data_IF_634903064359
#
_entry.id   IF_634903064359
#
_cell.length_a   1.000
_cell.length_b   1.000
_cell.length_c   1.000
_cell.angle_alpha   90.00
_cell.angle_beta   90.00
_cell.angle_gamma   90.00
#
_symmetry.space_group_name_H-M   'P 1'
#
loop_
_entity.id
_entity.type
_entity.pdbx_description
1 polymer ?
#
# COMPACT_ATOMS: atom_id res chain seq x y z
N UNK A 1 10.06 26.54 -9.62
CA UNK A 1 10.41 25.21 -10.36
C UNK A 1 9.42 24.44 -11.16
N UNK A 2 9.00 25.51 -12.52
CA UNK A 2 8.25 24.89 -13.51
C UNK A 2 8.49 22.60 -13.80
N UNK A 3 7.33 22.19 -12.70
CA UNK A 3 7.59 20.75 -13.64
C UNK A 3 7.61 21.18 -15.25
N UNK A 4 8.82 20.55 -16.03
CA UNK A 4 8.60 20.00 -16.90
C UNK A 4 7.49 19.22 -17.43
N UNK A 5 6.73 19.59 -18.18
CA UNK A 5 5.39 18.66 -18.84
C UNK A 5 6.13 17.24 -18.89
N UNK A 6 5.35 16.19 -17.61
CA UNK A 6 5.97 14.92 -17.83
C UNK A 6 5.44 14.06 -19.31
N UNK A 7 4.70 14.26 -19.71
CA UNK A 7 4.18 13.64 -20.91
C UNK A 7 5.45 14.02 -22.15
N UNK A 8 5.80 14.89 -22.53
CA UNK A 8 6.87 15.78 -23.30
C UNK A 8 8.01 14.69 -23.00
N UNK A 9 8.33 14.53 -21.67
CA UNK A 9 9.51 14.31 -21.66
C UNK A 9 9.30 12.70 -21.71
N UNK A 10 8.48 12.03 -20.92
CA UNK A 10 8.27 10.45 -20.85
C UNK A 10 7.35 9.86 -21.91
N UNK A 11 6.60 10.73 -22.99
CA UNK A 11 5.42 9.85 -23.70
C UNK A 11 4.46 9.86 -23.32
N UNK A 12 4.50 9.74 -22.10
CA UNK A 12 3.19 9.26 -21.11
C UNK A 12 2.63 9.72 -19.89
N UNK A 13 0.90 10.31 -20.04
CA UNK A 13 0.71 11.37 -18.73
C UNK A 13 1.22 10.61 -17.17
N UNK A 14 1.54 11.57 -16.66
CA UNK A 14 1.29 11.43 -15.35
C UNK A 14 0.02 11.30 -14.49
N UNK A 15 -0.76 10.25 -13.99
CA UNK A 15 -1.36 9.86 -13.49
C UNK A 15 -1.62 9.85 -12.12
N UNK A 16 -2.71 10.58 -11.05
CA UNK A 16 -3.34 10.03 -9.69
C UNK A 16 -4.46 9.77 -9.60
N UNK A 17 -4.52 8.64 -9.10
CA UNK A 17 -5.90 8.35 -8.48
C UNK A 17 -5.88 7.42 -6.85
N UNK A 18 -7.30 6.96 -6.70
CA UNK A 18 -7.83 6.03 -5.55
C UNK A 18 -6.66 4.79 -5.71
N UNK A 19 -6.09 4.03 -4.90
CA UNK A 19 -4.93 2.88 -4.73
C UNK A 19 -6.36 1.80 -5.16
N UNK A 20 -7.56 1.48 -4.89
CA UNK A 20 -8.53 0.52 -5.17
C UNK A 20 -8.87 0.64 -6.87
N UNK A 21 -8.64 1.75 -7.74
CA UNK A 21 -9.30 2.01 -8.96
C UNK A 21 -8.40 1.23 -9.79
N UNK A 22 -7.26 1.10 -9.98
CA UNK A 22 -6.10 0.21 -11.18
C UNK A 22 -6.55 -1.30 -10.69
N UNK A 23 -6.05 -1.39 -9.00
CA UNK A 23 -6.41 -2.67 -8.85
C UNK A 23 -7.59 -3.14 -9.20
N UNK A 24 -8.80 -2.70 -9.02
CA UNK A 24 -10.12 -3.16 -9.76
C UNK A 24 -10.43 -2.82 -10.72
N UNK A 25 -9.37 -1.78 -11.80
CA UNK A 25 -9.68 -2.76 -12.91
C UNK A 25 -8.67 -3.68 -13.41
N UNK A 26 -7.90 -4.11 -12.52
CA UNK A 26 -6.93 -5.03 -13.11
C UNK A 26 -7.39 -6.37 -12.51
N UNK A 27 -8.13 -6.15 -11.65
CA UNK A 27 -9.19 -7.65 -11.25
C UNK A 27 -10.65 -7.72 -11.99
N UNK A 28 -10.82 -7.16 -12.40
CA UNK A 28 -12.03 -6.97 -13.75
C UNK A 28 -11.34 -7.41 -14.60
N UNK A 29 -10.48 -7.00 -15.61
CA UNK A 29 -9.96 -7.18 -16.69
C UNK A 29 -9.01 -9.13 -16.32
N UNK A 30 -8.55 -9.37 -15.19
CA UNK A 30 -8.19 -10.21 -15.00
C UNK A 30 -8.95 -11.77 -15.28
N UNK A 31 -10.59 -11.07 -14.23
CA UNK A 31 -11.77 -12.31 -14.58
C UNK A 31 -12.57 -12.59 -16.09
N UNK A 32 -11.74 -11.69 -17.00
CA UNK A 32 -12.36 -12.15 -18.30
C UNK A 32 -11.55 -13.42 -18.72
N UNK A 33 -10.53 -14.11 -18.24
CA UNK A 33 -9.92 -15.13 -18.70
C UNK A 33 -10.02 -16.64 -18.09
N UNK A 34 -10.45 -17.05 -17.85
CA UNK A 34 -10.98 -18.38 -17.53
C UNK A 34 -10.10 -19.37 -16.81
N UNK A 35 -8.97 -19.10 -17.42
CA UNK A 35 -8.12 -19.75 -17.08
C UNK A 35 -7.27 -19.28 -15.53
N UNK A 36 -7.81 -18.01 -15.13
CA UNK A 36 -7.10 -17.26 -13.83
C UNK A 36 -8.08 -17.64 -12.85
N UNK A 37 -7.82 -18.33 -12.04
CA UNK A 37 -8.87 -18.72 -10.51
C UNK A 37 -8.22 -17.60 -9.58
N UNK A 38 -9.14 -17.21 -9.04
CA UNK A 38 -8.96 -16.16 -7.89
C UNK A 38 -9.43 -17.11 -6.75
N UNK A 39 -8.81 -16.91 -5.47
CA UNK A 39 -8.97 -17.69 -4.28
C UNK A 39 -8.61 -16.30 -3.20
N UNK A 40 -9.76 -15.64 -2.42
CA UNK A 40 -9.68 -14.79 -1.83
C UNK A 40 -9.98 -15.20 -0.30
N UNK A 41 -9.49 -14.53 0.84
CA UNK A 41 -9.66 -14.77 2.35
C UNK A 41 -8.80 -16.11 2.54
N UNK A 42 -7.62 -16.72 1.65
CA UNK A 42 -7.05 -17.61 1.73
C UNK A 42 -5.24 -17.18 2.00
N UNK A 43 -4.73 -17.17 2.82
CA UNK A 43 -3.11 -16.97 3.04
C UNK A 43 -2.77 -18.28 2.72
N UNK A 44 -1.16 -18.11 2.21
CA UNK A 44 -0.16 -18.74 1.70
C UNK A 44 0.88 -18.79 3.39
N UNK A 45 0.69 -20.02 3.87
CA UNK A 45 1.79 -20.50 5.23
C UNK A 45 2.81 -20.84 4.78
N UNK A 46 3.06 -21.76 3.86
CA UNK A 46 4.57 -22.17 3.58
C UNK A 46 5.01 -23.08 2.38
N UNK A 47 6.19 -22.42 1.79
CA UNK A 47 6.44 -22.41 0.36
C UNK A 47 7.57 -23.79 0.86
N UNK A 48 7.49 -24.73 -0.02
CA UNK A 48 8.82 -26.04 0.27
C UNK A 48 9.24 -26.42 -1.39
N UNK A 49 10.49 -26.84 -1.54
CA UNK A 49 11.02 -27.14 -2.65
C UNK A 49 11.38 -26.33 -3.62
N UNK A 50 11.91 -24.50 -3.15
CA UNK A 50 11.84 -24.03 -3.69
C UNK A 50 13.23 -24.02 -4.71
N UNK A 51 13.52 -24.86 -5.46
CA UNK A 51 14.54 -25.37 -6.41
C UNK A 51 14.21 -26.04 -7.75
N UNK A 52 13.22 -27.18 -7.54
CA UNK A 52 12.85 -27.61 -8.78
C UNK A 52 10.94 -27.47 -8.80
N UNK A 53 10.24 -27.87 -7.98
CA UNK A 53 8.92 -28.23 -7.95
C UNK A 53 8.49 -27.61 -6.83
N UNK A 54 8.27 -25.79 -6.66
CA UNK A 54 7.33 -25.42 -5.95
C UNK A 54 6.31 -26.08 -4.90
N UNK A 55 5.90 -26.53 -3.90
CA UNK A 55 4.83 -26.58 -3.41
C UNK A 55 4.15 -25.70 -2.41
N UNK A 56 2.95 -25.28 -2.06
CA UNK A 56 2.93 -24.18 -0.56
C UNK A 56 1.66 -24.76 -0.22
N UNK A 57 1.13 -24.20 1.31
CA UNK A 57 0.28 -24.91 1.96
C UNK A 57 -0.16 -23.49 1.74
N UNK A 58 -1.39 -23.69 1.53
CA UNK A 58 -2.90 -22.67 1.88
C UNK A 58 -3.73 -23.00 3.28
N UNK A 59 -4.51 -22.16 3.71
CA UNK A 59 -5.21 -21.94 4.72
C UNK A 59 -6.17 -21.03 4.43
N UNK A 60 -7.77 -21.17 5.00
CA UNK A 60 -8.69 -20.37 4.74
C UNK A 60 -9.45 -20.79 5.83
N UNK A 61 -10.40 -19.48 6.19
CA UNK A 61 -10.89 -19.31 7.82
C UNK A 61 -11.64 -20.53 8.00
N UNK A 62 -11.52 -21.33 9.05
CA UNK A 62 -12.57 -22.89 9.27
C UNK A 62 -12.43 -23.92 8.39
N UNK A 63 -11.11 -23.59 7.21
CA UNK A 63 -11.32 -25.11 6.36
C UNK A 63 -9.90 -25.87 6.70
N UNK A 64 -9.46 -26.75 6.69
CA UNK A 64 -8.26 -27.43 6.84
C UNK A 64 -7.44 -27.06 5.46
N UNK A 65 -6.23 -26.93 6.38
CA UNK A 65 -4.82 -26.57 5.59
C UNK A 65 -4.54 -27.50 4.52
N UNK A 66 -4.20 -26.96 3.03
CA UNK A 66 -4.37 -27.84 1.46
C UNK A 66 -3.07 -27.53 1.17
N UNK A 67 -2.58 -28.54 0.10
CA UNK A 67 -1.15 -28.30 0.16
C UNK A 67 -1.20 -28.03 -1.54
N UNK A 68 -0.78 -27.65 -2.45
CA UNK A 68 -0.91 -27.29 -3.46
C UNK A 68 0.51 -27.25 -4.26
N UNK A 69 0.73 -27.67 -5.13
CA UNK A 69 2.01 -28.09 -6.12
C UNK A 69 1.74 -27.01 -7.08
N UNK A 70 2.95 -26.95 -7.75
CA UNK A 70 2.98 -25.76 -9.20
C UNK A 70 4.54 -25.87 -9.76
N UNK A 71 4.40 -25.51 -10.87
CA UNK A 71 6.04 -25.30 -11.60
C UNK A 71 6.55 -24.04 -10.94
N UNK A 72 5.58 -23.23 -11.07
CA UNK A 72 6.53 -21.68 -10.57
C UNK A 72 5.60 -21.00 -9.45
N UNK A 73 6.04 -20.45 -8.92
CA UNK A 73 5.61 -19.63 -7.04
C UNK A 73 6.46 -18.51 -7.29
N UNK A 74 5.05 -17.73 -7.57
CA UNK A 74 4.88 -15.88 -7.34
C UNK A 74 4.93 -15.02 -5.82
N UNK A 75 5.94 -15.01 -5.72
CA UNK A 75 5.92 -14.17 -4.56
C UNK A 75 5.60 -12.81 -4.22
N UNK A 76 4.32 -12.66 -4.49
CA UNK A 76 3.74 -11.08 -4.46
C UNK A 76 3.44 -10.42 -3.19
N UNK A 77 3.85 -10.80 -1.71
CA UNK A 77 3.17 -10.71 -0.46
C UNK A 77 3.43 -9.67 0.00
N UNK A 78 4.40 -8.11 -0.50
CA UNK A 78 4.10 -6.86 -0.51
C UNK A 78 5.75 -6.48 0.56
N UNK A 79 5.70 -5.66 1.15
CA UNK A 79 6.73 -5.47 2.08
C UNK A 79 7.34 -6.18 3.63
N UNK A 80 6.07 -6.66 3.96
CA UNK A 80 6.10 -8.15 5.21
C UNK A 80 5.75 -9.53 4.55
N UNK A 81 6.23 -9.78 3.80
CA UNK A 81 6.09 -10.69 2.98
C UNK A 81 7.24 -11.92 3.59
N UNK A 82 5.89 -12.82 4.47
CA UNK A 82 6.59 -14.45 4.51
C UNK A 82 7.62 -14.98 3.65
N UNK A 83 7.27 -14.81 2.97
CA UNK A 83 8.27 -15.83 1.82
C UNK A 83 9.28 -15.16 1.38
N UNK A 84 9.87 -13.94 1.92
CA UNK A 84 11.01 -13.39 1.86
C UNK A 84 11.90 -13.95 3.06
N UNK A 85 11.24 -14.08 4.12
CA UNK A 85 12.03 -14.29 5.62
C UNK A 85 12.05 -15.92 5.31
N UNK A 86 11.04 -16.63 4.65
CA UNK A 86 11.64 -18.29 4.23
C UNK A 86 12.42 -18.34 3.45
N UNK A 87 12.81 -17.28 1.93
CA UNK A 87 13.65 -17.30 1.10
C UNK A 87 15.36 -16.93 1.80
N UNK A 88 15.22 -16.13 2.79
CA UNK A 88 16.25 -15.16 3.62
C UNK A 88 16.94 -16.49 3.85
N UNK A 89 16.31 -17.19 5.10
CA UNK A 89 16.63 -18.40 5.86
C UNK A 89 17.09 -19.22 5.23
N UNK A 90 16.32 -19.55 4.22
CA UNK A 90 16.88 -21.19 3.33
C UNK A 90 18.24 -20.66 2.98
N UNK A 91 18.31 -19.32 2.37
CA UNK A 91 20.05 -18.61 2.07
C UNK A 91 21.02 -18.69 3.46
N UNK A 92 20.64 -18.67 4.24
CA UNK A 92 21.31 -18.77 5.51
C UNK A 92 22.16 -16.78 5.51
N UNK A 93 20.89 -16.27 5.22
CA UNK A 93 20.58 -14.72 5.01
C UNK A 93 20.07 -14.33 6.50
N UNK A 94 20.51 -13.30 7.46
CA UNK A 94 20.33 -12.65 8.33
C UNK A 94 20.09 -11.28 7.86
N UNK A 95 18.44 -10.81 7.84
CA UNK A 95 17.88 -9.39 7.35
C UNK A 95 16.83 -9.08 7.87
N UNK A 96 16.73 -8.08 8.76
CA UNK A 96 15.13 -7.58 9.21
C UNK A 96 14.73 -6.63 8.44
N UNK A 97 13.81 -5.76 9.27
CA UNK A 97 13.11 -4.76 8.46
C UNK A 97 13.55 -3.65 9.33
N UNK A 98 14.14 -2.73 8.69
CA UNK A 98 14.80 -1.45 9.18
C UNK A 98 13.81 -0.10 9.45
N UNK A 99 13.56 -0.01 10.85
CA UNK A 99 12.68 1.27 10.76
C UNK A 99 13.18 2.38 10.29
N UNK A 100 12.36 2.93 9.24
CA UNK A 100 12.50 4.56 8.96
C UNK A 100 12.52 5.64 9.91
N UNK A 101 12.47 5.64 11.27
CA UNK A 101 12.01 6.45 12.04
C UNK A 101 11.36 7.49 12.19
N UNK A 102 10.07 7.29 10.86
CA UNK A 102 9.16 8.66 10.22
C UNK A 102 7.63 7.36 9.61
N UNK A 103 6.98 8.48 10.42
CA UNK A 103 5.52 8.04 10.60
C UNK A 103 5.04 8.87 9.31
N UNK A 104 4.51 7.99 8.20
CA UNK A 104 3.07 8.49 7.45
C UNK A 104 2.28 8.58 7.62
N UNK A 105 1.55 10.10 7.50
CA UNK A 105 -0.16 10.44 7.70
C UNK A 105 -0.96 10.27 6.51
N UNK A 106 -1.96 10.43 6.19
CA UNK A 106 -2.51 10.10 5.13
C UNK A 106 -4.21 10.51 5.16
N UNK A 107 -4.67 11.27 4.49
CA UNK A 107 -6.08 12.34 4.93
C UNK A 107 -6.67 12.26 3.76
N UNK A 108 -7.81 12.04 3.34
CA UNK A 108 -8.51 12.27 2.22
C UNK A 108 -9.66 13.18 2.82
N UNK A 109 -9.64 14.22 2.18
CA UNK A 109 -10.81 15.28 2.72
C UNK A 109 -11.91 15.10 0.98
N UNK A 110 -13.14 15.22 1.78
CA UNK A 110 -13.77 15.51 0.76
C UNK A 110 -14.00 16.78 0.45
N UNK A 111 -14.43 17.01 -1.10
CA UNK A 111 -14.76 18.70 -1.54
C UNK A 111 -16.21 19.41 -0.70
N UNK A 112 -16.82 18.02 0.04
CA UNK A 112 -18.00 19.24 0.82
C UNK A 112 -17.38 19.04 2.19
N UNK A 113 -16.48 18.28 2.77
CA UNK A 113 -15.99 18.40 4.07
C UNK A 113 -15.33 19.93 4.11
N UNK A 114 -14.93 20.79 2.73
CA UNK A 114 -14.13 21.79 2.50
C UNK A 114 -14.65 22.79 2.47
N UNK A 115 -16.36 22.48 1.93
CA UNK A 115 -17.13 23.56 1.42
C UNK A 115 -17.08 24.88 2.46
N UNK A 116 -17.09 24.92 3.39
CA UNK A 116 -17.11 25.95 4.36
C UNK A 116 -15.96 26.83 4.72
N UNK A 117 -14.83 26.64 4.19
CA UNK A 117 -13.43 26.76 4.38
C UNK A 117 -13.14 27.14 2.54
N UNK A 118 -13.23 28.79 1.78
CA UNK A 118 -12.55 29.24 0.77
C UNK A 118 -11.38 29.22 0.48
N UNK A 119 -10.40 28.70 1.66
CA UNK A 119 -9.12 28.91 1.35
C UNK A 119 -8.83 27.18 1.02
N UNK A 120 -9.32 26.25 1.78
CA UNK A 120 -9.58 24.86 1.51
C UNK A 120 -10.02 24.48 -0.07
N UNK A 121 -11.22 25.34 -0.54
CA UNK A 121 -11.77 24.79 -1.89
C UNK A 121 -10.55 25.29 -2.76
N UNK A 122 -9.62 26.44 -2.70
CA UNK A 122 -8.52 26.68 -3.28
C UNK A 122 -7.77 26.26 -3.59
N UNK A 123 -7.24 24.96 -2.45
CA UNK A 123 -6.25 24.24 -1.96
C UNK A 123 -6.59 22.92 -2.91
N UNK A 124 -7.97 22.14 -3.29
CA UNK A 124 -8.18 21.60 -4.03
C UNK A 124 -7.87 21.49 -5.94
N UNK A 125 -7.82 22.75 -6.12
CA UNK A 125 -7.54 22.93 -7.49
C UNK A 125 -5.79 22.73 -7.67
N UNK A 126 -5.34 23.09 -6.75
CA UNK A 126 -3.65 22.81 -6.50
C UNK A 126 -3.01 21.30 -6.29
N UNK A 127 -1.92 21.35 -6.77
CA UNK A 127 -1.41 20.13 -6.35
C UNK A 127 0.59 20.40 -5.93
N UNK A 128 0.17 20.06 -4.88
CA UNK A 128 2.27 21.17 -3.92
C UNK A 128 2.60 19.83 -3.38
N UNK A 129 4.18 20.18 -3.43
CA UNK A 129 4.91 19.52 -2.01
C UNK A 129 5.22 20.54 -1.46
N UNK A 130 5.51 20.37 0.16
CA UNK A 130 5.49 20.92 1.20
C UNK A 130 6.89 21.80 1.20
N UNK A 131 7.70 22.42 1.86
CA UNK A 131 8.64 22.93 2.24
C UNK A 131 9.28 21.51 2.72
N UNK A 132 11.03 21.62 2.48
CA UNK A 132 11.23 19.87 2.80
C UNK A 132 10.43 19.02 2.56
N UNK A 133 9.70 19.04 1.75
CA UNK A 133 8.90 17.76 0.67
C UNK A 133 8.66 16.58 1.72
N UNK A 134 7.84 17.56 2.84
CA UNK A 134 7.26 16.85 4.02
C UNK A 134 5.73 16.33 4.27
N UNK A 135 5.24 16.85 3.23
CA UNK A 135 3.89 17.50 2.69
C UNK A 135 3.92 16.93 1.08
N UNK A 136 2.88 16.05 0.80
CA UNK A 136 2.34 16.21 -0.41
C UNK A 136 1.46 16.02 -0.58
N UNK A 137 0.43 17.09 -1.24
CA UNK A 137 -1.25 16.83 -1.65
C UNK A 137 -1.13 17.17 -3.20
N UNK A 138 -2.51 16.95 -4.01
CA UNK A 138 -3.02 16.49 -4.44
C UNK A 138 -4.49 15.96 -5.13
N UNK A 139 -5.42 16.70 -5.66
CA UNK A 139 -6.47 16.13 -5.67
C UNK A 139 -6.30 14.61 -6.55
N UNK A 140 -7.18 13.45 -5.90
CA UNK A 140 -8.09 12.87 -6.94
C UNK A 140 -9.95 12.70 -7.35
N UNK A 141 -10.07 12.03 -8.13
CA UNK A 141 -11.56 11.55 -8.30
C UNK A 141 -11.82 12.69 -8.86
N UNK A 142 -11.32 13.69 -9.55
CA UNK A 142 -11.88 14.71 -10.27
C UNK A 142 -12.03 15.92 -9.90
N UNK A 143 -11.59 16.13 -9.00
CA UNK A 143 -11.26 17.41 -7.50
C UNK A 143 -12.22 16.72 -6.89
N UNK A 144 -12.96 15.91 -6.62
CA UNK A 144 -13.67 15.49 -5.36
C UNK A 144 -13.28 15.11 -4.13
N UNK A 145 -12.03 14.96 -4.24
CA UNK A 145 -11.55 14.28 -2.39
C UNK A 145 -9.73 15.21 -3.11
N UNK A 146 -9.68 15.54 -2.02
CA UNK A 146 -7.94 15.93 -1.82
C UNK A 146 -7.23 15.48 -1.07
N UNK A 147 -6.00 14.69 -1.48
CA UNK A 147 -5.32 13.71 -1.02
C UNK A 147 -3.85 14.47 -0.26
N UNK A 148 -3.95 14.52 0.96
CA UNK A 148 -2.87 14.86 1.86
C UNK A 148 -1.84 13.71 2.73
N UNK A 149 -0.59 13.90 2.19
CA UNK A 149 0.12 12.66 2.80
C UNK A 149 1.21 13.57 3.69
N UNK A 150 1.78 13.14 4.82
CA UNK A 150 2.75 14.19 5.56
C UNK A 150 3.66 12.84 6.28
N UNK A 151 4.88 13.16 6.33
CA UNK A 151 6.19 12.28 6.53
C UNK A 151 6.35 13.29 7.96
N UNK A 152 6.84 12.56 9.18
CA UNK A 152 7.20 13.27 10.67
C UNK A 152 7.42 11.88 11.10
N UNK A 153 9.05 12.12 11.97
CA UNK A 153 9.70 11.57 12.82
C UNK A 153 8.76 11.13 14.01
N UNK A 154 8.54 9.50 13.60
CA UNK A 154 8.21 8.69 14.70
C UNK A 154 8.48 8.65 16.21
N UNK A 155 7.51 9.17 17.00
CA UNK A 155 7.87 8.92 18.69
C UNK A 155 7.03 8.00 19.22
N UNK A 156 6.20 6.97 18.26
CA UNK A 156 5.46 5.88 18.48
C UNK A 156 5.68 4.35 17.77
N UNK A 157 7.34 4.78 17.60
CA UNK A 157 7.66 3.32 16.87
C UNK A 157 7.23 1.67 17.04
N UNK A 158 6.30 1.31 15.93
CA UNK A 158 5.79 -0.18 15.75
C UNK A 158 7.05 -1.62 17.00
N UNK A 159 6.10 -1.49 18.17
CA UNK A 159 6.86 -2.62 18.96
C UNK A 159 7.34 -4.18 17.77
N UNK A 160 6.59 -3.90 17.31
CA UNK A 160 7.30 -4.94 15.75
C UNK A 160 7.47 -4.72 14.43
N UNK A 161 7.88 -3.90 13.98
CA UNK A 161 8.30 -3.66 12.66
C UNK A 161 7.88 -4.18 11.05
N UNK A 162 8.47 -5.75 11.81
CA UNK A 162 7.94 -6.98 10.65
C UNK A 162 6.78 -7.69 10.86
N UNK A 163 5.67 -7.33 11.41
CA UNK A 163 4.34 -7.98 12.26
C UNK A 163 2.76 -7.11 11.73
N UNK A 164 2.88 -5.82 12.04
CA UNK A 164 1.89 -5.28 12.07
C UNK A 164 2.11 -4.09 11.25
N UNK A 165 1.34 -3.61 10.42
CA UNK A 165 1.09 -2.19 9.01
C UNK A 165 1.16 -1.01 10.20
N UNK A 166 0.38 -0.95 11.58
CA UNK A 166 -0.37 -0.41 12.22
C UNK A 166 -0.09 -0.09 13.23
N UNK A 167 0.22 1.05 14.50
CA UNK A 167 0.36 1.14 15.60
C UNK A 167 -1.17 1.45 15.67
N UNK A 168 -1.13 1.54 17.39
CA UNK A 168 -2.61 1.56 18.07
C UNK A 168 -2.48 3.40 17.86
N UNK A 169 -3.18 3.76 17.91
CA UNK A 169 -3.79 5.04 17.61
C UNK A 169 -4.11 5.60 19.63
N UNK A 170 -3.08 6.10 20.08
CA UNK A 170 -3.78 7.04 21.06
C UNK A 170 -4.84 7.78 21.17
N UNK A 171 -6.32 7.09 20.81
CA UNK A 171 -7.63 8.38 21.19
C UNK A 171 -7.48 9.11 22.27
N UNK A 172 -6.70 10.03 23.02
CA UNK A 172 -7.05 11.16 23.77
C UNK A 172 -7.86 12.02 23.14
N UNK A 173 -8.98 11.46 23.83
CA UNK A 173 -10.17 12.93 22.86
C UNK A 173 -9.31 14.39 23.24
N UNK A 174 -9.12 15.00 22.45
CA UNK A 174 -9.36 16.64 22.19
C UNK A 174 -10.43 17.15 23.24
N UNK A 175 -10.07 17.77 24.81
CA UNK A 175 -11.09 18.33 25.10
C UNK A 175 -11.00 19.82 24.59
N UNK A 176 -12.36 19.81 23.99
CA UNK A 176 -12.65 21.18 22.98
C UNK A 176 -12.36 22.37 24.23
N UNK A 177 -11.34 23.37 24.46
CA UNK A 177 -11.20 24.55 24.33
C UNK A 177 -12.40 25.48 24.09
#
# INVERSE_FOLDING_TARGET
MESGCIREEYGDPHMVGHRSSPTQGLYNKCKKYPDLKFHCGTSVDEVRDLSSKPSFTISSRGAEMERVDCDVFLACGGIKSRMREMMLRDWGVDAEVVDSEQAAYRILLTREQMEDDLDFLELIDTSGIGDHRHIIAYPISCKRIYNISTTQPDINPAISPSKTYTTKESETPCSKA
#
